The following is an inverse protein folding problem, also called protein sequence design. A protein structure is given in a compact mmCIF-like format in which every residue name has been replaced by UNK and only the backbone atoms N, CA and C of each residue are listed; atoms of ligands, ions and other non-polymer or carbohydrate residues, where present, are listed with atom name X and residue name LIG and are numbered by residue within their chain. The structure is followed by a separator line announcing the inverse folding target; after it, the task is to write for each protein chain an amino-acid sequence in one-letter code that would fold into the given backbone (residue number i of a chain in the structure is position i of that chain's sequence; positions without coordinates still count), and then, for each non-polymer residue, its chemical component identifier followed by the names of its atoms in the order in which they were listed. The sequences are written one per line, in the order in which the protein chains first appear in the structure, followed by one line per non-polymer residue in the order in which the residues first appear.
data_IF_357121833832
#
_entry.id   IF_357121833832
#
_cell.length_a   1.000
_cell.length_b   1.000
_cell.length_c   1.000
_cell.angle_alpha   90.00
_cell.angle_beta   90.00
_cell.angle_gamma   90.00
#
_symmetry.space_group_name_H-M   'P 1'
#
loop_
_entity.id
_entity.type
_entity.pdbx_description
1 polymer ?
#
# COMPACT_ATOMS: atom_id res chain seq x y z
N UNK A 1 0.08 -17.54 -11.55
CA UNK A 1 -0.06 -16.71 -10.48
C UNK A 1 -1.09 -15.99 -9.47
N UNK A 2 -0.75 -15.41 -8.64
CA UNK A 2 -1.32 -15.01 -7.54
C UNK A 2 -2.33 -13.78 -8.30
N UNK A 3 -3.84 -13.33 -7.39
CA UNK A 3 -4.61 -12.42 -7.98
C UNK A 3 -4.00 -11.13 -7.47
N UNK A 4 -3.10 -10.44 -7.73
CA UNK A 4 -2.38 -9.19 -6.73
C UNK A 4 -3.11 -8.15 -6.17
N UNK A 5 -4.17 -7.66 -7.29
CA UNK A 5 -5.32 -7.09 -6.97
C UNK A 5 -5.78 -7.45 -5.67
N UNK A 6 -5.83 -8.20 -5.82
CA UNK A 6 -7.21 -9.13 -4.68
C UNK A 6 -6.39 -9.12 -3.45
N UNK A 7 -5.05 -9.89 -3.37
CA UNK A 7 -4.53 -9.91 -2.18
C UNK A 7 -4.23 -8.42 -1.59
N UNK A 8 -3.94 -7.49 -2.32
CA UNK A 8 -3.90 -5.88 -1.93
C UNK A 8 -5.16 -5.87 -1.20
N UNK A 9 -6.06 -5.55 -1.94
CA UNK A 9 -7.80 -5.26 -1.00
C UNK A 9 -7.88 -6.28 0.40
N UNK A 10 -7.20 -7.56 0.12
CA UNK A 10 -7.38 -7.93 1.30
C UNK A 10 -6.59 -7.96 2.45
N UNK A 11 -5.25 -7.17 1.83
CA UNK A 11 -4.59 -6.67 3.05
C UNK A 11 -4.98 -5.26 3.27
N UNK A 12 -5.71 -4.28 2.54
CA UNK A 12 -6.01 -3.16 3.30
C UNK A 12 -7.06 -3.47 3.82
N UNK A 13 -8.17 -4.69 3.80
CA UNK A 13 -9.41 -4.55 4.50
C UNK A 13 -8.67 -5.14 6.15
N UNK A 14 -7.75 -6.05 5.97
CA UNK A 14 -6.86 -6.92 7.25
C UNK A 14 -6.47 -5.55 7.99
N UNK A 15 -5.60 -4.56 7.58
CA UNK A 15 -5.06 -3.22 8.20
C UNK A 15 -6.11 -2.05 8.74
N UNK A 16 -7.58 -2.13 7.94
CA UNK A 16 -8.33 -1.19 8.04
C UNK A 16 -8.46 -1.13 9.42
N UNK A 17 -8.09 0.12 9.85
CA UNK A 17 -8.97 0.82 11.35
C UNK A 17 -9.01 2.69 11.49
N UNK A 18 -9.34 3.18 12.51
CA UNK A 18 -10.01 4.48 12.00
C UNK A 18 -8.96 5.02 12.74
N UNK A 19 -8.13 4.90 12.44
CA UNK A 19 -6.06 5.60 12.52
C UNK A 19 -6.10 5.67 10.92
N UNK A 20 -6.96 5.04 10.29
CA UNK A 20 -6.24 4.95 8.40
C UNK A 20 -7.22 5.87 7.85
N UNK A 21 -6.45 6.61 7.48
CA UNK A 21 -7.48 7.84 6.30
C UNK A 21 -8.15 7.34 5.04
N UNK A 22 -6.95 6.67 4.14
CA UNK A 22 -7.07 5.70 3.19
C UNK A 22 -5.67 5.16 2.50
N UNK A 23 -6.33 4.15 1.89
CA UNK A 23 -5.08 2.91 1.27
C UNK A 23 -5.46 3.06 -0.34
N UNK A 24 -4.07 3.38 -0.53
CA UNK A 24 -4.08 3.09 -2.54
C UNK A 24 -3.08 2.04 -2.25
N UNK A 25 -3.52 1.02 -3.72
CA UNK A 25 -2.64 0.62 -4.29
C UNK A 25 -1.53 1.41 -5.51
N UNK A 26 -1.13 1.06 -5.37
CA UNK A 26 -0.03 2.15 -6.63
C UNK A 26 0.97 1.60 -7.04
N UNK A 27 1.70 1.94 -7.77
CA UNK A 27 3.12 1.18 -8.79
C UNK A 27 2.43 0.51 -10.16
N UNK A 28 3.60 -0.81 -10.32
CA UNK A 28 3.33 -1.99 -11.08
C UNK A 28 2.14 -2.79 -11.10
N UNK A 29 1.74 -3.04 -10.02
CA UNK A 29 0.62 -3.89 -9.86
C UNK A 29 -0.89 -2.90 -10.06
N UNK A 30 -0.72 -1.83 -9.99
CA UNK A 30 -2.19 -0.81 -9.98
C UNK A 30 -1.95 -0.62 -11.51
N UNK A 31 -0.71 -0.39 -12.00
CA UNK A 31 -0.49 -0.30 -13.53
C UNK A 31 -1.26 -1.51 -14.50
N UNK A 32 -1.02 -2.38 -14.01
CA UNK A 32 -1.15 -3.76 -14.64
C UNK A 32 0.19 -4.52 -15.83
N UNK A 33 1.07 -3.56 -15.28
CA UNK A 33 2.89 -3.79 -15.91
C UNK A 33 3.11 -4.43 -15.52
N UNK A 34 3.03 -5.31 -13.93
CA UNK A 34 3.83 -6.01 -13.22
C UNK A 34 4.28 -7.57 -13.63
N UNK A 35 5.71 -7.67 -12.89
CA UNK A 35 6.28 -8.75 -13.16
C UNK A 35 5.99 -9.79 -12.25
N UNK A 36 6.71 -11.28 -12.43
CA UNK A 36 6.89 -11.95 -11.58
C UNK A 36 7.42 -11.77 -10.18
N UNK A 37 8.22 -10.64 -9.98
CA UNK A 37 8.97 -10.48 -8.67
C UNK A 37 8.74 -9.39 -8.63
N UNK A 38 7.81 -8.57 -8.87
CA UNK A 38 7.02 -7.20 -8.61
C UNK A 38 6.51 -7.56 -7.30
N UNK A 39 7.02 -5.78 -6.71
CA UNK A 39 5.72 -5.65 -5.02
C UNK A 39 5.12 -4.99 -5.50
N UNK A 40 3.95 -5.38 -4.37
CA UNK A 40 2.78 -5.03 -4.26
C UNK A 40 2.78 -3.54 -3.51
N UNK A 41 2.93 -2.16 -3.97
CA UNK A 41 3.42 -1.25 -3.36
C UNK A 41 1.79 -0.66 -2.84
N UNK A 42 1.81 -0.56 -1.94
CA UNK A 42 0.49 0.24 -1.01
C UNK A 42 0.83 1.08 -0.23
N UNK A 43 0.37 2.41 -0.57
CA UNK A 43 0.44 3.60 0.27
C UNK A 43 -0.83 3.32 1.42
N UNK A 44 -0.78 3.96 3.14
CA UNK A 44 -1.55 4.12 3.72
C UNK A 44 -1.40 5.59 4.47
N UNK A 45 -2.40 5.97 4.60
CA UNK A 45 -2.21 7.78 5.18
C UNK A 45 -3.19 7.71 6.42
N UNK A 46 -1.91 8.20 6.99
CA UNK A 46 -2.69 7.77 8.49
C UNK A 46 -1.57 8.93 9.26
N UNK A 47 -2.16 9.84 10.22
CA UNK A 47 -1.49 10.54 11.29
C UNK A 47 -1.19 9.82 12.60
N UNK A 48 -0.78 8.90 13.08
CA UNK A 48 -0.88 7.67 13.52
C UNK A 48 -0.32 6.45 13.26
N UNK A 49 0.76 6.56 12.56
CA UNK A 49 1.90 5.50 11.98
C UNK A 49 2.44 4.66 13.55
N UNK A 50 2.68 5.27 14.69
CA UNK A 50 3.23 4.81 15.72
C UNK A 50 1.86 3.64 15.90
N UNK A 51 0.97 3.88 15.80
CA UNK A 51 -0.37 3.00 16.58
C UNK A 51 -0.49 1.39 15.75
N UNK A 52 0.25 2.20 14.35
CA UNK A 52 -0.30 0.93 13.49
C UNK A 52 0.37 0.19 12.61
N UNK A 53 1.65 0.30 12.64
CA UNK A 53 3.27 -0.21 12.15
C UNK A 53 3.33 -1.28 12.67
N UNK A 54 3.29 -1.40 13.56
CA UNK A 54 3.97 -3.09 13.65
C UNK A 54 2.78 -4.11 13.30
N UNK A 55 1.53 -3.73 13.58
CA UNK A 55 0.40 -4.88 12.83
C UNK A 55 0.48 -4.82 11.65
N UNK A 56 0.59 -3.38 10.88
CA UNK A 56 0.74 -3.69 9.47
C UNK A 56 1.99 -4.17 8.76
N UNK A 57 3.21 -4.60 9.33
CA UNK A 57 4.64 -5.04 8.79
C UNK A 57 3.83 -6.34 9.24
N UNK A 58 3.41 -7.08 10.54
CA UNK A 58 2.74 -8.18 11.00
C UNK A 58 2.29 -8.88 9.57
N UNK A 59 1.05 -8.05 9.32
CA UNK A 59 0.04 -8.69 8.41
C UNK A 59 0.75 -8.87 6.92
N UNK A 60 1.78 -8.13 6.61
CA UNK A 60 2.36 -8.15 5.10
C UNK A 60 3.46 -9.02 5.66
N UNK A 61 4.00 -9.67 6.42
CA UNK A 61 5.07 -10.54 6.52
C UNK A 61 3.96 -11.76 6.57
N UNK A 62 2.89 -12.23 7.08
CA UNK A 62 2.48 -12.83 7.27
C UNK A 62 1.62 -13.72 5.61
N UNK A 63 1.66 -12.46 4.65
CA UNK A 63 1.05 -12.64 3.03
C UNK A 63 2.32 -13.12 2.55
N UNK A 64 3.41 -12.78 2.59
CA UNK A 64 4.94 -13.55 2.42
C UNK A 64 4.69 -14.55 2.67
N UNK A 65 4.53 -15.11 3.99
CA UNK A 65 5.03 -16.59 4.14
C UNK A 65 3.22 -17.50 3.77
N UNK A 66 2.34 -17.04 3.39
CA UNK A 66 1.59 -17.51 2.71
C UNK A 66 0.90 -17.48 1.15
N UNK A 67 1.09 -16.27 0.42
CA UNK A 67 1.03 -16.09 -0.82
C UNK A 67 2.28 -16.40 -1.69
N UNK A 68 3.74 -16.13 -1.09
CA UNK A 68 4.33 -15.72 -1.40
C UNK A 68 4.67 -14.55 -2.65
N UNK A 69 3.96 -13.70 -2.22
CA UNK A 69 4.14 -11.88 -2.43
C UNK A 69 4.46 -11.56 -1.53
N UNK A 70 5.22 -9.83 -2.01
CA UNK A 70 5.77 -9.14 -1.02
C UNK A 70 4.78 -7.70 -1.42
N UNK A 71 4.02 -7.52 0.03
CA UNK A 71 3.27 -6.03 0.52
C UNK A 71 4.70 -5.03 0.56
N UNK A 72 5.08 -4.44 -0.34
CA UNK A 72 5.67 -2.87 0.35
C UNK A 72 4.77 -1.82 0.84
N UNK A 73 4.52 -2.03 2.24
CA UNK A 73 3.77 -0.76 2.85
C UNK A 73 4.49 0.58 2.99
N UNK A 74 3.82 1.87 2.76
CA UNK A 74 4.27 3.18 2.93
C UNK A 74 3.53 3.81 3.65
N UNK A 75 4.01 4.45 5.18
CA UNK A 75 2.69 5.20 5.55
C UNK A 75 3.14 6.47 5.62
N UNK A 76 2.29 7.33 5.50
CA UNK A 76 2.65 8.63 5.56
C UNK A 76 1.20 9.64 5.87
N UNK A 77 1.51 11.01 6.75
CA UNK A 77 0.84 11.34 6.94
C UNK A 77 0.10 12.24 5.86
N UNK A 78 -1.09 12.82 5.81
CA UNK A 78 -1.72 14.12 4.95
C UNK A 78 -0.29 15.46 4.77
N UNK A 79 0.23 15.36 6.15
CA UNK A 79 0.79 16.56 5.89
C UNK A 79 2.64 16.57 5.09
N UNK A 80 2.61 15.61 5.54
CA UNK A 80 3.94 14.72 4.91
C UNK A 80 3.62 14.45 3.33
N UNK A 81 2.29 14.33 2.75
CA UNK A 81 2.11 14.14 1.57
C UNK A 81 2.64 15.38 0.82
N UNK A 82 1.68 16.56 1.96
CA UNK A 82 1.60 17.74 0.91
C UNK A 82 2.85 18.44 0.66
N UNK A 83 4.07 18.05 1.92
CA UNK A 83 5.26 18.29 1.50
C UNK A 83 6.53 17.67 0.86
N UNK A 84 5.66 16.66 0.31
CA UNK A 84 6.71 15.53 -0.81
C UNK A 84 7.09 16.76 -1.91
N UNK A 85 8.30 16.74 -1.89
CA UNK A 85 8.53 17.46 -3.05
C UNK A 85 9.31 16.39 -4.55
N UNK A 86 8.40 15.13 -4.31
CA UNK A 86 8.95 14.10 -5.50
C UNK A 86 7.93 14.35 -6.18
N UNK A 87 7.66 15.16 -7.61
CA UNK A 87 6.72 15.57 -8.00
C UNK A 87 6.08 13.64 -9.03
N UNK A 88 7.45 13.21 -8.89
CA UNK A 88 7.20 11.64 -9.52
C UNK A 88 6.42 10.52 -8.82
N UNK A 89 6.79 10.37 -7.75
CA UNK A 89 6.04 9.57 -6.71
C UNK A 89 4.43 10.22 -6.68
N UNK A 90 4.15 11.57 -6.33
CA UNK A 90 2.69 11.95 -6.08
C UNK A 90 2.07 11.73 -7.93
N UNK A 91 2.67 11.82 -8.85
CA UNK A 91 2.45 12.10 -10.14
C UNK A 91 1.49 10.66 -10.26
N UNK A 92 2.31 9.77 -9.81
CA UNK A 92 2.19 8.22 -10.24
C UNK A 92 0.87 7.94 -9.51
N UNK A 93 0.79 8.28 -8.05
CA UNK A 93 0.09 7.64 -7.40
C UNK A 93 -1.84 8.22 -7.89
N UNK A 94 -1.15 9.78 -8.16
CA UNK A 94 -2.73 10.28 -8.58
C UNK A 94 -2.98 9.70 -10.23
N UNK A 95 -2.44 9.20 -10.95
CA UNK A 95 -2.77 8.62 -12.24
C UNK A 95 -2.74 7.37 -12.32
N UNK A 96 -2.28 6.65 -11.38
CA UNK A 96 -2.40 5.32 -11.88
C UNK A 96 -2.75 4.54 -10.34
N UNK A 97 -3.05 5.09 -8.98
CA UNK A 97 -3.49 4.92 -8.28
C UNK A 97 -4.88 4.27 -7.76
N UNK A 98 -5.15 2.94 -7.49
CA UNK A 98 -6.17 2.93 -6.81
C UNK A 98 -6.78 2.75 -5.24
N UNK A 99 -7.77 3.09 -5.06
CA UNK A 99 -7.97 3.58 -3.58
C UNK A 99 -8.61 1.90 -3.35
N UNK A 100 -7.90 1.27 -1.94
CA UNK A 100 -9.10 0.12 -1.61
C UNK A 100 -9.49 0.51 -0.46
N UNK A 101 -9.69 1.44 0.48
CA UNK A 101 -10.15 1.69 0.91
C UNK A 101 -10.51 3.52 1.08
#
# INVERSE_FOLDING_TARGET
MNDRIQIAKEFAESINSDYIKQIILFGSVARGDDKEFSDIDILIISDNAKEIEDEIIDIAFEIVLDKQEVISPHIASESNLNKIEDFSFMKNIVRDGIVLI
#
